data_IF_514774218340
#
_entry.id   IF_514774218340
#
_cell.length_a   1.000
_cell.length_b   1.000
_cell.length_c   1.000
_cell.angle_alpha   90.00
_cell.angle_beta   90.00
_cell.angle_gamma   90.00
#
_symmetry.space_group_name_H-M   'P 1'
#
loop_
_entity.id
_entity.type
_entity.pdbx_description
1 polymer ?
#
# COMPACT_ATOMS: atom_id res chain seq x y z
N UNK A 1 -24.23 14.05 -9.17
CA UNK A 1 -23.79 14.34 -8.43
C UNK A 1 -22.40 13.75 -7.54
N UNK A 2 -21.50 13.75 -8.16
CA UNK A 2 -20.40 12.44 -7.79
C UNK A 2 -20.05 12.32 -6.21
N UNK A 3 -20.01 11.70 -5.85
CA UNK A 3 -20.12 11.42 -4.23
C UNK A 3 -18.44 12.04 -3.54
N UNK A 4 -18.51 12.48 -2.45
CA UNK A 4 -17.16 13.54 -2.15
C UNK A 4 -16.66 12.42 -1.35
N UNK A 5 -14.91 11.99 -1.82
CA UNK A 5 -14.22 11.49 -1.59
C UNK A 5 -13.33 11.93 -0.43
N UNK A 6 -13.36 11.08 0.41
CA UNK A 6 -12.77 11.38 1.66
C UNK A 6 -11.21 11.31 1.59
N UNK A 7 -10.28 12.06 1.81
CA UNK A 7 -8.54 11.58 2.14
C UNK A 7 -8.52 11.03 3.16
N UNK A 8 -8.79 11.14 4.34
CA UNK A 8 -8.29 10.37 5.32
C UNK A 8 -8.98 9.05 5.21
N UNK A 9 -10.03 8.83 4.67
CA UNK A 9 -10.75 7.28 4.89
C UNK A 9 -9.33 6.43 3.35
N UNK A 10 -9.39 7.06 2.71
CA UNK A 10 -8.48 6.84 1.60
C UNK A 10 -7.06 6.24 1.42
N UNK A 11 -6.90 7.57 2.87
CA UNK A 11 -5.13 7.17 3.51
C UNK A 11 -5.29 5.75 4.33
N UNK A 12 -6.31 5.62 5.04
CA UNK A 12 -6.45 4.46 6.11
C UNK A 12 -6.80 3.24 5.20
N UNK A 13 -7.42 3.29 4.37
CA UNK A 13 -7.87 1.96 2.98
C UNK A 13 -6.37 1.61 2.60
N UNK A 14 -5.22 2.49 2.31
CA UNK A 14 -3.89 2.39 1.96
C UNK A 14 -3.14 2.10 3.03
N UNK A 15 -3.15 2.49 4.08
CA UNK A 15 -2.18 1.82 5.17
C UNK A 15 -2.99 0.58 5.52
N UNK A 16 -4.52 0.09 5.72
CA UNK A 16 -4.64 -0.94 6.35
C UNK A 16 -4.62 -2.31 5.09
N UNK A 17 -4.69 -1.64 3.31
CA UNK A 17 -5.12 -2.54 2.50
C UNK A 17 -4.61 -2.12 1.73
N UNK A 18 -3.87 -1.96 1.62
CA UNK A 18 -3.05 -1.51 0.47
C UNK A 18 -2.58 -2.61 -0.35
N UNK A 19 -2.19 -3.39 0.47
CA UNK A 19 -1.30 -4.48 -0.25
C UNK A 19 -2.36 -5.27 -1.13
N UNK A 20 -3.55 -5.18 -0.95
CA UNK A 20 -4.38 -5.50 -2.12
C UNK A 20 -5.00 -4.03 -2.89
N UNK A 21 -4.72 -2.99 -2.77
CA UNK A 21 -5.12 -1.67 -3.36
C UNK A 21 -6.79 -1.18 -3.33
N UNK A 22 -7.28 -1.42 -2.07
CA UNK A 22 -8.45 -1.35 -2.07
C UNK A 22 -8.52 0.40 -2.04
N UNK A 23 -7.78 1.37 -1.66
CA UNK A 23 -7.49 2.57 -1.94
C UNK A 23 -7.63 3.14 -3.08
N UNK A 24 -6.96 2.04 -4.03
CA UNK A 24 -7.17 2.28 -5.60
C UNK A 24 -8.34 2.23 -6.03
N UNK A 25 -9.01 1.23 -5.64
CA UNK A 25 -10.67 1.09 -6.19
C UNK A 25 -11.39 1.96 -5.69
N UNK A 26 -11.28 2.28 -4.03
CA UNK A 26 -12.23 3.51 -3.84
C UNK A 26 -12.11 4.59 -4.94
N UNK A 27 -10.76 5.07 -5.11
CA UNK A 27 -10.27 5.97 -5.84
C UNK A 27 -10.24 6.57 -7.35
N UNK A 28 -10.61 5.16 -7.83
CA UNK A 28 -10.14 4.86 -8.99
C UNK A 28 -11.71 4.41 -10.11
N UNK A 29 -12.20 3.60 -9.15
CA UNK A 29 -13.06 2.41 -9.53
C UNK A 29 -12.94 1.10 -9.80
N UNK A 30 -13.49 0.04 -9.97
CA UNK A 30 -13.47 -1.48 -9.91
C UNK A 30 -12.42 -1.78 -11.01
N UNK A 31 -11.84 -0.94 -11.77
CA UNK A 31 -11.00 -1.60 -12.88
C UNK A 31 -9.64 -0.61 -13.00
N UNK A 32 -9.54 -0.37 -12.01
CA UNK A 32 -7.70 0.47 -11.82
C UNK A 32 -7.02 -0.76 -11.67
N UNK A 33 -6.24 -0.41 -12.89
CA UNK A 33 -4.90 -1.03 -13.03
C UNK A 33 -4.19 -1.42 -12.67
N UNK A 34 -3.49 -0.36 -11.58
CA UNK A 34 -2.80 -0.55 -10.28
C UNK A 34 -3.65 -1.45 -9.01
N UNK A 35 -4.36 -1.51 -8.68
CA UNK A 35 -5.68 -1.52 -7.71
C UNK A 35 -5.82 -3.30 -8.12
N UNK A 36 -5.41 -3.39 -9.91
CA UNK A 36 -5.41 -4.85 -10.26
C UNK A 36 -4.57 -5.65 -9.89
N UNK A 37 -2.88 -4.51 -10.05
CA UNK A 37 -1.60 -5.50 -9.65
C UNK A 37 -1.54 -5.71 -8.74
N UNK A 38 -2.01 -4.63 -7.34
CA UNK A 38 -2.07 -4.88 -5.93
C UNK A 38 -2.41 -6.85 -5.87
N UNK A 39 -4.05 -6.39 -6.44
CA UNK A 39 -4.77 -7.62 -6.29
C UNK A 39 -3.80 -8.91 -6.68
N UNK A 40 -3.19 -8.78 -7.54
CA UNK A 40 -2.51 -9.89 -8.88
C UNK A 40 -1.28 -10.56 -8.03
N UNK A 41 -0.46 -10.03 -6.84
CA UNK A 41 0.06 -10.05 -5.96
C UNK A 41 -0.05 -11.04 -5.12
N UNK A 42 -1.57 -11.74 -4.88
CA UNK A 42 -1.93 -13.13 -4.51
C UNK A 42 -1.32 -14.39 -5.33
N UNK A 43 -1.89 -14.29 -6.77
CA UNK A 43 -1.78 -15.44 -7.71
C UNK A 43 -0.22 -15.28 -7.95
N UNK A 44 0.08 -14.80 -8.19
CA UNK A 44 1.97 -14.26 -8.37
C UNK A 44 2.48 -14.65 -7.23
N UNK A 45 2.09 -15.06 -6.12
CA UNK A 45 2.60 -15.48 -4.45
C UNK A 45 2.72 -17.25 -4.93
N UNK A 46 1.39 -17.64 -5.21
CA UNK A 46 0.96 -18.77 -5.57
C UNK A 46 1.56 -19.43 -6.23
N UNK A 47 2.13 -18.50 -8.09
CA UNK A 47 2.95 -19.31 -9.18
C UNK A 47 4.34 -19.36 -8.17
N UNK A 48 5.29 -18.34 -7.80
CA UNK A 48 6.25 -19.00 -6.81
C UNK A 48 6.49 -19.57 -6.33
N UNK A 49 5.01 -19.96 -5.66
CA UNK A 49 4.97 -21.23 -4.35
C UNK A 49 4.52 -22.45 -5.47
N UNK A 50 4.37 -22.42 -6.88
CA UNK A 50 3.90 -23.54 -7.44
C UNK A 50 5.81 -23.79 -8.45
N UNK A 51 6.58 -22.92 -8.40
CA UNK A 51 7.72 -23.09 -9.15
C UNK A 51 8.61 -23.97 -8.75
N UNK A 52 8.80 -24.26 -7.74
CA UNK A 52 9.99 -25.03 -6.68
C UNK A 52 9.60 -26.41 -5.81
N UNK A 53 10.85 -27.23 -5.46
CA UNK A 53 10.26 -28.20 -4.73
C UNK A 53 10.80 -27.41 -3.04
N UNK A 54 9.75 -27.05 -2.63
CA UNK A 54 10.14 -26.08 -1.40
C UNK A 54 10.50 -25.35 -1.01
N UNK A 55 9.66 -24.12 -1.76
CA UNK A 55 10.52 -22.94 -2.23
C UNK A 55 10.45 -22.18 -0.79
N UNK A 56 11.84 -20.98 -0.60
CA UNK A 56 11.69 -20.81 0.62
C UNK A 56 10.52 -19.62 0.54
N UNK A 57 9.91 -19.40 2.10
CA UNK A 57 8.51 -18.86 2.30
C UNK A 57 8.76 -17.02 1.80
N UNK A 58 10.00 -16.84 2.15
CA UNK A 58 10.32 -15.24 1.93
C UNK A 58 10.21 -14.76 0.38
N UNK A 59 10.49 -15.59 -0.52
CA UNK A 59 10.73 -15.05 -2.00
C UNK A 59 8.58 -15.80 -2.34
N UNK A 60 8.62 -16.59 -1.92
CA UNK A 60 6.54 -17.12 -2.09
C UNK A 60 5.81 -15.70 -1.66
N UNK A 61 6.04 -15.24 -0.65
CA UNK A 61 5.72 -14.07 0.15
C UNK A 61 5.93 -12.81 -0.29
N UNK A 62 7.35 -12.33 -0.76
CA UNK A 62 8.21 -11.44 -1.49
C UNK A 62 6.80 -10.15 -2.31
N UNK A 63 6.06 -10.87 -3.84
CA UNK A 63 5.25 -10.16 -3.92
C UNK A 63 4.16 -9.80 -3.27
N UNK A 64 3.81 -10.38 -2.42
CA UNK A 64 2.46 -9.01 -1.19
C UNK A 64 3.46 -8.22 -0.46
N UNK A 65 4.46 -8.71 -0.10
CA UNK A 65 5.18 -8.51 0.87
C UNK A 65 5.41 -6.50 0.03
N UNK A 66 5.77 -6.60 -1.18
CA UNK A 66 6.18 -5.67 -2.52
C UNK A 66 4.91 -4.94 -2.47
N UNK A 67 4.09 -5.81 -2.51
CA UNK A 67 2.56 -4.80 -2.49
C UNK A 67 2.21 -4.12 -1.27
N UNK A 68 2.17 -4.82 -0.41
CA UNK A 68 2.07 -3.49 0.80
C UNK A 68 2.79 -2.56 0.88
N UNK A 69 4.47 -2.80 1.02
CA UNK A 69 4.52 -1.36 0.86
C UNK A 69 4.69 -0.26 -0.64
N UNK A 70 4.28 -0.75 -1.22
CA UNK A 70 3.79 0.34 -2.26
C UNK A 70 2.28 0.85 -1.74
N UNK A 71 1.67 0.06 -1.07
CA UNK A 71 0.96 0.22 -0.37
C UNK A 71 0.82 1.52 0.95
N UNK A 72 1.87 1.44 1.98
CA UNK A 72 2.13 2.16 2.72
C UNK A 72 2.56 3.45 1.92
N UNK A 73 3.70 3.61 0.54
CA UNK A 73 3.68 4.28 0.02
C UNK A 73 3.03 5.51 -0.73
N UNK A 74 2.11 4.52 -1.07
CA UNK A 74 0.52 5.72 -1.69
C UNK A 74 -0.11 6.13 -0.26
N UNK A 75 -0.24 5.66 0.99
CA UNK A 75 -1.01 5.75 2.54
C UNK A 75 -0.16 7.20 2.51
N UNK A 76 1.08 7.55 2.47
CA UNK A 76 2.03 8.39 2.86
C UNK A 76 1.86 9.69 1.53
N UNK A 77 1.58 9.35 0.36
CA UNK A 77 1.62 9.98 -0.41
C UNK A 77 -0.06 10.81 -0.88
N UNK A 78 -1.34 9.88 -0.59
CA UNK A 78 -2.60 10.49 0.06
C UNK A 78 -2.67 11.52 0.76
N UNK A 79 -1.61 10.58 2.53
CA UNK A 79 -2.73 11.63 3.62
C UNK A 79 -1.50 13.04 3.43
N UNK A 80 -0.49 12.96 3.05
CA UNK A 80 0.38 14.40 2.42
C UNK A 80 0.41 15.01 1.77
N UNK A 81 -0.98 14.46 0.37
CA UNK A 81 -1.17 15.72 -0.10
C UNK A 81 -2.17 16.57 0.16
N UNK A 82 -2.00 18.10 0.16
CA UNK A 82 -2.39 19.15 0.39
C UNK A 82 -4.29 18.90 0.17
N UNK A 83 -4.67 19.82 1.40
CA UNK A 83 -6.15 19.56 0.67
C UNK A 83 -7.05 20.15 -0.52
N UNK A 84 -6.48 21.11 -0.34
CA UNK A 84 -6.86 22.04 -1.83
C UNK A 84 -6.24 21.51 -3.21
N UNK A 85 -5.24 20.52 -2.88
CA UNK A 85 -5.07 20.21 -4.16
C UNK A 85 -5.67 18.83 -4.17
N UNK A 86 -6.07 18.07 -3.28
CA UNK A 86 -6.75 16.96 -2.87
C UNK A 86 -8.17 17.01 -3.69
N UNK A 87 -9.04 17.86 -3.19
CA UNK A 87 -10.21 18.37 -3.68
C UNK A 87 -10.50 19.01 -5.31
N UNK A 88 -9.42 19.29 -5.92
CA UNK A 88 -9.06 19.93 -6.81
C UNK A 88 -9.26 18.43 -8.31
N UNK A 89 -8.57 17.77 -7.41
CA UNK A 89 -8.61 16.22 -8.46
C UNK A 89 -9.43 15.18 -8.04
N UNK A 90 -9.87 15.48 -6.69
CA UNK A 90 -10.95 14.11 -6.38
C UNK A 90 -12.48 14.93 -6.31
N UNK A 91 -12.73 16.12 -5.77
CA UNK A 91 -13.74 16.74 -5.61
C UNK A 91 -14.36 17.85 -6.31
N UNK A 92 -13.93 17.76 -7.82
CA UNK A 92 -14.17 18.97 -9.03
C UNK A 92 -15.58 19.26 -8.41
N UNK A 93 -16.06 20.77 -8.60
CA UNK A 93 -17.46 21.49 -8.91
C UNK A 93 -18.08 20.37 -7.11
N UNK A 94 -17.53 20.08 -6.30
CA UNK A 94 -18.50 19.50 -4.72
C UNK A 94 -17.96 20.65 -4.09
N UNK A 95 -19.08 22.09 -3.52
CA UNK A 95 -18.89 22.46 -2.67
C UNK A 95 -18.29 22.46 -1.04
N UNK A 96 -17.89 21.60 -1.00
CA UNK A 96 -17.61 21.08 0.78
C UNK A 96 -16.01 20.85 0.18
N UNK A 97 -15.07 21.91 1.55
CA UNK A 97 -13.63 21.21 1.53
C UNK A 97 -13.18 20.03 2.24
N UNK A 98 -12.53 19.14 1.97
CA UNK A 98 -11.52 18.34 2.65
C UNK A 98 -10.87 19.65 3.50
N UNK A 99 -10.90 19.05 5.37
CA UNK A 99 -10.50 19.02 6.13
C UNK A 99 -9.33 18.01 6.62
N UNK A 100 -7.90 18.34 6.79
CA UNK A 100 -7.31 17.32 7.49
C UNK A 100 -7.40 17.27 8.50
N UNK A 101 -8.05 16.40 9.81
CA UNK A 101 -7.73 16.41 10.95
C UNK A 101 -6.65 15.19 11.93
N UNK A 102 -6.46 15.52 13.31
CA UNK A 102 -5.67 14.91 13.88
C UNK A 102 -5.57 13.22 13.35
N UNK A 103 -6.71 12.57 13.39
CA UNK A 103 -6.74 11.36 13.09
C UNK A 103 -5.28 11.16 11.89
N UNK A 104 -5.72 11.83 10.60
CA UNK A 104 -4.67 11.84 9.50
C UNK A 104 -3.10 11.59 9.45
N UNK A 105 -2.85 12.65 10.67
CA UNK A 105 -1.46 12.89 11.76
C UNK A 105 -1.36 11.33 11.89
N UNK A 106 -1.95 10.97 12.84
CA UNK A 106 -1.70 9.80 13.88
C UNK A 106 -0.89 8.62 12.69
N UNK A 107 -1.89 8.69 11.36
CA UNK A 107 -2.35 7.64 10.41
C UNK A 107 -0.66 7.80 9.52
N UNK A 108 -0.39 9.01 9.45
CA UNK A 108 0.76 8.98 8.56
C UNK A 108 1.86 8.97 9.72
N UNK A 109 2.12 9.12 11.19
CA UNK A 109 3.04 8.67 11.59
C UNK A 109 2.99 6.80 11.79
N UNK A 110 2.53 6.55 12.27
CA UNK A 110 1.99 4.97 11.94
C UNK A 110 2.15 4.29 11.23
N UNK A 111 1.81 4.51 9.49
CA UNK A 111 2.62 4.44 8.08
C UNK A 111 3.59 4.30 7.71
N UNK A 112 4.52 5.35 8.22
CA UNK A 112 5.80 5.88 8.31
C UNK A 112 6.45 4.40 8.98
N UNK A 113 5.92 4.40 10.64
CA UNK A 113 6.73 3.59 11.31
C UNK A 113 7.02 2.54 10.83
N UNK A 114 5.55 1.38 10.32
CA UNK A 114 5.24 0.51 10.01
C UNK A 114 5.86 0.24 9.05
N UNK A 115 6.19 1.17 7.70
CA UNK A 115 6.21 0.90 6.06
C UNK A 115 7.66 0.98 6.16
N UNK A 116 8.33 1.88 7.15
CA UNK A 116 10.13 1.89 7.20
C UNK A 116 10.87 0.87 7.66
N UNK A 117 9.81 0.20 9.04
CA UNK A 117 10.24 -0.73 9.43
C UNK A 117 9.51 -2.32 8.66
N UNK A 118 8.69 -2.52 7.58
CA UNK A 118 8.60 -3.31 6.72
C UNK A 118 10.23 -3.53 5.75
N UNK A 119 10.06 -2.29 5.36
CA UNK A 119 10.60 -1.97 4.12
C UNK A 119 12.51 -2.10 4.49
N UNK A 120 12.86 -2.05 6.28
CA UNK A 120 14.35 -2.25 6.54
C UNK A 120 14.51 -3.63 6.65
N UNK A 121 13.26 -4.31 7.40
CA UNK A 121 12.93 -5.78 7.40
C UNK A 121 13.58 -6.86 6.12
N UNK A 122 12.78 -5.84 5.19
CA UNK A 122 12.33 -6.92 3.97
C UNK A 122 13.76 -7.12 3.13
N UNK A 123 14.53 -5.89 3.07
CA UNK A 123 15.86 -6.01 2.77
C UNK A 123 17.08 -6.49 3.65
N UNK A 124 17.01 -6.06 4.84
CA UNK A 124 17.70 -7.38 5.25
C UNK A 124 17.54 -8.62 5.36
N UNK A 125 16.56 -9.03 5.38
CA UNK A 125 16.40 -10.53 5.03
C UNK A 125 15.95 -11.02 3.45
N UNK A 126 16.04 -9.68 2.57
CA UNK A 126 16.95 -9.99 1.25
C UNK A 126 18.25 -10.68 1.10
N UNK A 127 18.76 -9.32 1.90
CA UNK A 127 20.33 -10.09 1.85
C UNK A 127 21.21 -10.81 2.88
N UNK A 128 20.15 -10.88 4.05
CA UNK A 128 20.56 -12.52 4.79
C UNK A 128 20.43 -14.03 3.63
N UNK A 129 19.26 -13.69 3.27
CA UNK A 129 19.18 -14.66 2.35
C UNK A 129 20.17 -14.91 1.31
N UNK A 130 20.51 -14.10 0.59
CA UNK A 130 21.55 -14.05 -0.21
C UNK A 130 23.12 -14.28 -0.80
N UNK A 131 23.24 -13.60 1.10
CA UNK A 131 25.09 -13.54 0.70
C UNK A 131 25.30 -14.67 1.86
N UNK A 132 24.02 -15.05 3.16
CA UNK A 132 24.89 -15.75 3.66
C UNK A 132 23.47 -17.29 4.12
N UNK A 133 22.83 -17.57 2.85
CA UNK A 133 21.91 -18.63 2.81
C UNK A 133 20.94 -18.34 3.83
N UNK A 134 20.63 -17.47 4.63
CA UNK A 134 19.31 -17.22 5.47
C UNK A 134 19.64 -17.56 7.14
N UNK A 135 21.31 -17.49 7.20
CA UNK A 135 22.10 -17.74 8.53
C UNK A 135 21.15 -17.13 10.47
N UNK A 136 20.29 -15.79 9.63
CA UNK A 136 20.05 -14.64 10.44
C UNK A 136 18.40 -14.63 10.79
N UNK A 137 17.91 -16.08 9.97
CA UNK A 137 16.86 -16.27 10.33
C UNK A 137 15.77 -15.97 9.32
#
# INVERSE_FOLDING_TARGET
>A
MQPHKNKTFATALAFLLGGVGAHRFYLNGSVDRIGLLHLCSIPVAGLVYGMGHAPNPFYVLLPLILSWLAGFLEALVIGLTPDERWDARRNPGNGRTSHSHWPLALLLVLTMLVGATALIATIARLFDLLYTGGAYG
#
